data_IF_490431089618
#
_entry.id   IF_490431089618
#
_cell.length_a   1.000
_cell.length_b   1.000
_cell.length_c   1.000
_cell.angle_alpha   90.00
_cell.angle_beta   90.00
_cell.angle_gamma   90.00
#
_symmetry.space_group_name_H-M   'P 1'
#
loop_
_entity.id
_entity.type
_entity.pdbx_description
1 polymer ?
#
# COMPACT_ATOMS: atom_id res chain seq x y z
N UNK A 1 -26.19 6.61 20.98
CA UNK A 1 -24.96 7.51 21.09
C UNK A 1 -24.65 7.89 19.73
N UNK A 2 -23.87 8.87 19.36
CA UNK A 2 -24.15 10.03 18.84
C UNK A 2 -23.23 9.22 17.59
N UNK A 3 -23.50 9.17 16.37
CA UNK A 3 -22.46 8.36 15.07
C UNK A 3 -21.31 9.10 14.36
N UNK A 4 -20.38 8.66 15.49
CA UNK A 4 -18.93 9.48 15.44
C UNK A 4 -18.66 10.10 13.63
N UNK A 5 -18.46 11.36 13.06
CA UNK A 5 -18.41 11.58 11.88
C UNK A 5 -17.59 10.92 11.61
N UNK A 6 -17.20 10.37 9.78
CA UNK A 6 -16.05 10.00 9.46
C UNK A 6 -14.83 10.87 9.58
N UNK A 7 -14.74 11.87 9.17
CA UNK A 7 -14.09 13.08 9.33
C UNK A 7 -13.35 13.06 11.01
N UNK A 8 -13.62 13.04 12.40
CA UNK A 8 -13.64 13.13 13.57
C UNK A 8 -12.44 11.59 13.73
N UNK A 9 -13.15 10.52 13.27
CA UNK A 9 -12.67 9.25 13.41
C UNK A 9 -11.06 8.71 12.51
N UNK A 10 -11.05 10.07 11.33
CA UNK A 10 -9.97 9.86 10.48
C UNK A 10 -8.88 10.75 11.07
N UNK A 11 -9.38 11.92 12.03
CA UNK A 11 -8.99 13.04 12.71
C UNK A 11 -7.86 12.76 13.74
N UNK A 12 -9.05 12.01 14.77
CA UNK A 12 -8.47 11.33 16.20
C UNK A 12 -7.16 10.45 15.89
N UNK A 13 -7.14 9.95 14.05
CA UNK A 13 -6.31 8.61 14.89
C UNK A 13 -4.73 8.65 13.78
N UNK A 14 -5.07 10.02 13.20
CA UNK A 14 -3.86 10.38 12.99
C UNK A 14 -2.97 11.08 14.14
N UNK A 15 -4.04 11.89 14.77
CA UNK A 15 -3.32 12.40 16.32
C UNK A 15 -2.99 11.67 16.59
N UNK A 16 -3.77 10.75 17.58
CA UNK A 16 -3.25 9.49 18.25
C UNK A 16 -1.91 9.19 17.64
N UNK A 17 -1.86 8.53 16.39
CA UNK A 17 -0.16 8.17 16.19
C UNK A 17 0.68 9.16 15.97
N UNK A 18 0.42 10.51 15.62
CA UNK A 18 1.38 11.64 16.10
C UNK A 18 1.77 11.95 17.45
N UNK A 19 1.05 11.86 17.94
CA UNK A 19 1.31 11.55 19.83
C UNK A 19 2.36 10.13 20.18
N UNK A 20 2.17 9.32 19.44
CA UNK A 20 3.09 8.39 19.71
C UNK A 20 4.67 8.37 18.80
N UNK A 21 4.82 9.27 18.18
CA UNK A 21 5.73 9.87 17.33
C UNK A 21 5.94 9.24 16.10
N UNK A 22 4.93 8.41 15.71
CA UNK A 22 4.29 8.10 14.10
C UNK A 22 3.91 9.34 13.47
N UNK A 23 4.46 9.48 12.55
CA UNK A 23 4.35 10.46 11.39
C UNK A 23 3.93 9.89 9.93
N UNK A 24 2.37 9.70 10.07
CA UNK A 24 1.71 8.24 8.80
C UNK A 24 2.09 8.86 7.90
N UNK A 25 2.53 9.61 7.41
CA UNK A 25 2.84 9.64 6.02
C UNK A 25 4.51 10.29 5.80
N UNK A 26 4.93 9.65 6.62
CA UNK A 26 6.37 9.12 6.35
C UNK A 26 6.84 7.95 6.89
N UNK A 27 6.10 7.19 6.56
CA UNK A 27 5.94 5.29 7.14
C UNK A 27 7.09 5.11 5.97
N UNK A 28 8.23 4.55 6.01
CA UNK A 28 9.37 4.13 4.94
C UNK A 28 8.59 2.53 4.65
N UNK A 29 8.12 2.59 3.39
CA UNK A 29 7.86 1.63 2.89
C UNK A 29 8.57 0.16 2.42
N UNK A 30 8.58 -0.77 2.76
CA UNK A 30 9.74 -1.78 3.12
C UNK A 30 8.98 -3.15 2.65
N UNK A 31 8.80 -3.58 1.05
CA UNK A 31 8.29 -4.54 0.67
C UNK A 31 8.18 -4.58 -0.87
N UNK A 32 7.99 -5.89 -1.10
CA UNK A 32 7.31 -6.08 -2.91
C UNK A 32 6.14 -4.93 -2.44
N UNK A 33 5.24 -5.22 -1.89
CA UNK A 33 3.98 -4.61 -1.98
C UNK A 33 4.04 -3.61 -0.85
N UNK A 34 4.76 -2.26 -1.00
CA UNK A 34 4.82 -1.21 0.04
C UNK A 34 3.61 -0.88 0.22
N UNK A 35 3.36 -1.24 1.23
CA UNK A 35 1.61 -0.20 1.82
C UNK A 35 0.65 -1.48 1.90
N UNK A 36 -0.12 -1.06 2.72
CA UNK A 36 -1.32 -1.46 3.26
C UNK A 36 -2.25 -1.82 1.27
N UNK A 37 -3.17 -2.98 1.26
CA UNK A 37 -3.85 -3.09 0.13
C UNK A 37 -4.62 -4.19 0.52
N UNK A 38 -5.83 -4.25 -0.57
CA UNK A 38 -6.82 -5.36 -0.19
C UNK A 38 -7.21 -6.64 -0.37
N UNK A 39 -6.50 -7.75 0.47
CA UNK A 39 -6.42 -8.99 0.10
C UNK A 39 -6.87 -9.54 -1.33
N UNK A 40 -8.67 -8.92 -1.54
CA UNK A 40 -9.05 -10.03 -2.68
C UNK A 40 -9.22 -8.83 -3.72
N UNK A 41 -8.89 -7.89 -4.06
CA UNK A 41 -9.17 -6.93 -4.77
C UNK A 41 -7.40 -6.84 -5.60
N UNK A 42 -6.64 -7.41 -4.64
CA UNK A 42 -5.31 -7.27 -5.17
C UNK A 42 -4.98 -5.23 -4.88
N UNK A 43 -5.68 -5.04 -4.63
CA UNK A 43 -5.42 -3.01 -5.56
C UNK A 43 -4.72 -2.59 -4.08
N UNK A 44 -3.82 -1.76 -3.88
CA UNK A 44 -3.24 -0.80 -2.75
C UNK A 44 -4.29 0.07 -2.60
N UNK A 45 -4.55 0.37 -1.15
CA UNK A 45 -5.28 1.37 -0.27
C UNK A 45 -4.65 3.13 -0.79
N UNK A 46 -5.23 4.05 -1.22
CA UNK A 46 -5.07 5.06 -1.54
C UNK A 46 -4.80 6.08 -0.43
N UNK A 47 -3.79 7.36 -0.35
CA UNK A 47 -2.27 7.21 -0.10
C UNK A 47 -3.12 7.95 1.73
N UNK A 48 -4.46 8.46 1.78
CA UNK A 48 -5.23 8.93 3.40
C UNK A 48 -5.44 7.36 3.99
N UNK A 49 -6.17 5.94 3.42
CA UNK A 49 -6.04 4.78 3.92
C UNK A 49 -4.70 4.13 4.03
N UNK A 50 -3.55 4.43 3.78
CA UNK A 50 -2.33 4.06 4.06
C UNK A 50 -1.60 4.82 5.33
N UNK A 51 -2.30 6.25 5.44
CA UNK A 51 -1.86 7.09 6.56
C UNK A 51 -2.83 6.59 8.06
N UNK A 52 -3.76 5.60 7.89
CA UNK A 52 -4.49 5.68 9.04
C UNK A 52 -4.59 3.90 9.39
N UNK A 53 -3.88 3.39 8.50
CA UNK A 53 -3.79 1.69 8.97
C UNK A 53 -2.32 1.81 9.29
N UNK A 54 -2.39 0.88 10.50
CA UNK A 54 -1.26 0.68 11.12
C UNK A 54 -0.10 0.10 10.78
N UNK A 55 -0.12 -0.92 10.10
CA UNK A 55 0.34 -1.75 9.40
C UNK A 55 0.76 -1.92 7.76
N UNK A 56 1.81 -2.07 7.21
CA UNK A 56 1.64 -2.67 5.71
C UNK A 56 1.16 -3.99 5.77
N UNK A 57 0.36 -3.97 4.42
CA UNK A 57 0.15 -5.83 4.30
C UNK A 57 -1.04 -5.72 3.48
N UNK A 58 -1.74 -7.23 4.03
CA UNK A 58 -2.98 -7.42 3.40
C UNK A 58 -3.76 -7.47 4.03
N UNK A 59 -5.01 -6.60 4.02
CA UNK A 59 -6.14 -5.83 4.90
C UNK A 59 -7.88 -6.71 3.83
N UNK A 60 -8.28 -7.09 4.58
CA UNK A 60 -9.70 -7.20 4.32
C UNK A 60 -10.87 -6.99 5.11
N UNK A 61 -11.95 -6.81 4.40
CA UNK A 61 -13.19 -7.05 5.62
C UNK A 61 -13.87 -8.02 6.45
N UNK A 62 -14.55 -8.12 7.28
CA UNK A 62 -14.48 -9.48 8.14
C UNK A 62 -15.23 -10.75 7.10
N UNK A 63 -16.59 -10.32 6.15
CA UNK A 63 -17.49 -11.12 5.51
C UNK A 63 -16.35 -11.70 4.63
N UNK A 64 -14.83 -10.72 3.67
CA UNK A 64 -14.12 -11.10 2.68
C UNK A 64 -12.92 -12.19 3.42
N UNK A 65 -12.63 -12.28 4.42
CA UNK A 65 -11.37 -13.27 5.52
C UNK A 65 -12.07 -14.43 5.76
N UNK A 66 -13.83 -14.34 6.22
CA UNK A 66 -14.51 -15.58 5.82
C UNK A 66 -14.76 -16.44 4.64
N UNK A 67 -14.83 -15.28 3.96
CA UNK A 67 -14.76 -15.72 1.84
C UNK A 67 -13.86 -16.50 1.87
N UNK A 68 -12.70 -16.50 2.25
CA UNK A 68 -11.24 -17.14 1.87
C UNK A 68 -10.87 -17.90 3.13
N UNK A 69 -12.12 -18.83 3.98
CA UNK A 69 -11.58 -19.72 4.77
C UNK A 69 -11.42 -18.91 6.24
N UNK A 70 -11.01 -17.97 6.57
CA UNK A 70 -9.91 -17.22 7.59
C UNK A 70 -11.33 -17.10 8.53
N UNK A 71 -10.78 -17.09 9.69
CA UNK A 71 -11.36 -16.37 10.86
C UNK A 71 -10.76 -15.86 11.89
N UNK A 72 -10.98 -14.77 12.14
CA UNK A 72 -10.40 -12.99 12.68
C UNK A 72 -10.44 -14.10 13.93
N UNK A 73 -9.03 -13.59 14.73
CA UNK A 73 -8.68 -13.84 16.17
C UNK A 73 -9.77 -13.44 17.40
N UNK A 74 -9.85 -13.95 18.52
CA UNK A 74 -10.88 -13.06 19.37
C UNK A 74 -10.19 -12.06 20.34
N UNK A 75 -10.45 -11.06 20.20
CA UNK A 75 -9.98 -9.85 20.69
C UNK A 75 -9.13 -8.95 19.67
N UNK A 76 -9.16 -9.60 18.44
CA UNK A 76 -8.89 -8.66 16.91
C UNK A 76 -9.71 -7.46 17.17
N UNK A 77 -8.99 -6.03 17.09
CA UNK A 77 -9.42 -4.98 16.79
C UNK A 77 -9.31 -4.51 14.89
N UNK A 78 -10.59 -4.31 14.41
CA UNK A 78 -10.90 -3.30 13.45
C UNK A 78 -10.35 -2.21 12.97
N UNK A 79 -9.62 -1.64 11.84
CA UNK A 79 -8.99 -1.20 11.74
C UNK A 79 -10.06 -0.55 10.49
N UNK A 80 -10.05 1.09 10.34
CA UNK A 80 -10.96 1.84 9.27
C UNK A 80 -10.73 1.88 8.21
N UNK A 81 -10.95 2.24 6.95
CA UNK A 81 -10.66 2.34 5.54
C UNK A 81 -11.71 3.40 4.96
N UNK A 82 -11.43 4.23 4.70
CA UNK A 82 -12.52 5.35 3.72
C UNK A 82 -12.71 5.56 2.55
N UNK A 83 -13.44 5.86 1.96
CA UNK A 83 -13.80 6.10 0.48
C UNK A 83 -14.96 7.15 0.57
N UNK A 84 -14.96 7.80 -1.08
CA UNK A 84 -15.71 8.47 -1.85
C UNK A 84 -17.10 7.45 -2.17
N UNK A 85 -18.24 7.60 -2.02
CA UNK A 85 -19.54 7.47 -2.80
C UNK A 85 -20.21 8.64 -2.90
N UNK A 86 -20.04 8.22 -4.39
CA UNK A 86 -21.15 9.36 -4.96
C UNK A 86 -22.95 9.35 -5.14
N UNK A 87 -23.35 9.89 -4.62
CA UNK A 87 -24.81 9.81 -4.15
C UNK A 87 -25.78 10.61 -5.22
N UNK A 88 -26.35 10.23 -6.05
CA UNK A 88 -27.07 11.02 -6.97
C UNK A 88 -28.65 11.52 -5.84
N UNK A 89 -28.71 12.59 -5.75
CA UNK A 89 -29.37 13.72 -4.68
C UNK A 89 -30.52 14.34 -5.96
N UNK A 90 -31.90 14.23 -5.53
CA UNK A 90 -32.54 14.82 -6.16
C UNK A 90 -32.88 16.27 -5.41
N UNK A 91 -33.01 17.72 -5.53
CA UNK A 91 -33.16 18.69 -5.40
C UNK A 91 -34.25 19.22 -5.59
N UNK A 92 -35.19 20.55 -5.68
CA UNK A 92 -35.59 21.02 -5.98
C UNK A 92 -35.35 22.53 -6.41
N UNK A 93 -34.53 22.97 -7.43
CA UNK A 93 -34.71 24.52 -7.73
C UNK A 93 -35.70 25.42 -7.16
N UNK A 94 -34.65 26.77 -7.33
CA UNK A 94 -36.02 27.73 -6.93
C UNK A 94 -37.13 28.00 -7.95
N UNK A 95 -37.30 26.88 -8.95
CA UNK A 95 -38.39 27.14 -10.01
C UNK A 95 -39.26 26.08 -9.61
N UNK A 96 -39.01 24.96 -8.81
CA UNK A 96 -39.83 23.71 -8.03
C UNK A 96 -39.53 22.42 -8.87
N UNK A 97 -38.30 23.05 -10.22
CA UNK A 97 -38.32 21.81 -11.18
C UNK A 97 -37.36 20.71 -10.35
N UNK A 98 -37.24 19.12 -10.14
CA UNK A 98 -36.39 18.62 -9.71
C UNK A 98 -35.65 18.51 -10.77
N UNK A 99 -33.83 18.68 -10.12
CA UNK A 99 -32.57 18.38 -10.56
C UNK A 99 -31.98 17.85 -9.68
N UNK A 100 -31.07 16.99 -10.51
CA UNK A 100 -30.14 15.42 -10.17
C UNK A 100 -28.96 15.82 -9.63
N UNK A 101 -28.20 15.99 -8.39
CA UNK A 101 -27.19 16.01 -8.20
C UNK A 101 -26.56 14.94 -7.50
N UNK A 102 -24.80 15.21 -8.17
CA UNK A 102 -23.83 14.48 -7.62
C UNK A 102 -23.70 14.56 -6.49
N UNK A 103 -23.83 14.09 -5.11
CA UNK A 103 -22.72 14.67 -4.33
C UNK A 103 -21.56 13.48 -3.44
N UNK A 104 -20.67 14.03 -3.19
CA UNK A 104 -19.77 12.87 -2.60
C UNK A 104 -19.91 12.69 -1.05
N UNK A 105 -20.06 11.60 -0.53
CA UNK A 105 -20.13 11.39 1.00
C UNK A 105 -19.19 10.46 1.17
N UNK A 106 -18.30 10.68 1.99
CA UNK A 106 -16.97 9.97 2.52
C UNK A 106 -17.90 8.89 3.55
N UNK A 107 -17.89 7.95 2.85
CA UNK A 107 -17.66 6.41 3.86
C UNK A 107 -16.92 5.62 4.45
N UNK A 108 -17.16 5.00 5.24
CA UNK A 108 -16.01 3.84 5.99
C UNK A 108 -16.84 2.56 5.95
N UNK A 109 -15.80 1.51 6.00
CA UNK A 109 -16.20 -0.04 6.52
C UNK A 109 -14.50 -0.29 7.57
N UNK A 110 -14.79 -1.30 8.31
CA UNK A 110 -14.38 -2.34 9.16
C UNK A 110 -13.19 -2.84 8.29
N UNK A 111 -11.88 -3.01 8.62
CA UNK A 111 -10.71 -3.85 8.17
C UNK A 111 -9.99 -4.81 9.09
N UNK A 112 -9.21 -5.65 8.83
CA UNK A 112 -8.72 -6.83 10.19
C UNK A 112 -7.55 -7.19 9.00
N UNK A 113 -6.14 -6.74 9.63
CA UNK A 113 -4.94 -7.25 9.11
C UNK A 113 -4.34 -8.59 9.18
N UNK A 114 -4.09 -9.38 8.01
CA UNK A 114 -3.84 -10.93 7.85
C UNK A 114 -2.93 -11.42 9.17
N UNK A 115 -2.44 -10.15 10.14
CA UNK A 115 -2.06 -11.08 11.53
C UNK A 115 -2.90 -11.20 12.43
N UNK A 116 -3.88 -11.13 12.33
CA UNK A 116 -5.22 -10.77 13.47
C UNK A 116 -6.25 -12.33 12.65
N UNK A 117 -5.63 -12.88 11.58
CA UNK A 117 -6.67 -13.64 10.61
C UNK A 117 -6.38 -15.23 11.09
N UNK A 118 -6.52 -15.95 11.54
CA UNK A 118 -6.48 -17.53 11.28
C UNK A 118 -6.68 -18.46 9.66
N UNK A 119 -5.91 -19.29 9.74
CA UNK A 119 -6.76 -19.79 8.80
C UNK A 119 -6.29 -19.87 6.74
N UNK A 120 -5.88 -18.49 7.34
CA UNK A 120 -5.05 -18.11 5.48
C UNK A 120 -3.62 -17.55 5.56
N UNK A 121 -2.86 -18.06 4.66
CA UNK A 121 -2.06 -17.78 4.41
C UNK A 121 -1.33 -16.71 3.76
N UNK A 122 -0.70 -15.70 4.48
CA UNK A 122 -0.30 -14.33 4.02
C UNK A 122 0.04 -14.93 2.19
N UNK A 123 0.55 -13.83 1.53
CA UNK A 123 0.39 -14.07 0.03
C UNK A 123 1.92 -14.52 -0.27
N UNK A 124 1.77 -15.07 -0.81
CA UNK A 124 3.73 -14.99 -1.02
C UNK A 124 4.18 -14.13 -1.90
N UNK A 125 4.92 -13.54 -1.68
CA UNK A 125 5.41 -13.07 -3.07
C UNK A 125 6.42 -14.39 -3.67
N UNK A 126 6.19 -14.11 -5.35
CA UNK A 126 6.58 -15.13 -6.13
C UNK A 126 8.09 -14.68 -5.98
N UNK A 127 9.23 -14.78 -5.52
CA UNK A 127 10.58 -13.96 -5.92
C UNK A 127 10.75 -15.13 -6.80
N UNK A 128 11.34 -14.69 -7.83
CA UNK A 128 12.04 -16.07 -8.99
C UNK A 128 13.60 -16.35 -8.59
N UNK A 129 13.17 -17.62 -8.04
CA UNK A 129 14.64 -18.21 -7.45
C UNK A 129 15.71 -18.49 -8.96
N UNK A 130 14.92 -19.10 -9.58
CA UNK A 130 15.77 -19.54 -10.76
C UNK A 130 16.47 -18.46 -11.71
N UNK A 131 16.71 -17.23 -11.12
CA UNK A 131 17.19 -16.02 -11.82
C UNK A 131 18.97 -16.30 -11.63
N UNK A 132 19.92 -16.60 -12.54
CA UNK A 132 21.13 -16.56 -12.81
C UNK A 132 21.56 -15.56 -12.79
N UNK A 133 22.34 -14.31 -11.93
CA UNK A 133 23.11 -12.96 -12.63
C UNK A 133 23.99 -13.40 -13.88
N UNK A 134 24.68 -12.14 -14.96
CA UNK A 134 24.77 -12.23 -15.62
C UNK A 134 25.72 -11.95 -15.38
N UNK A 135 27.54 -12.20 -15.05
CA UNK A 135 28.40 -11.82 -14.71
C UNK A 135 29.14 -10.70 -15.39
N UNK A 136 29.21 -10.44 -16.32
CA UNK A 136 29.62 -9.34 -17.23
C UNK A 136 29.19 -8.01 -16.90
N UNK A 137 27.70 -8.24 -16.82
CA UNK A 137 26.37 -6.96 -16.53
C UNK A 137 26.69 -6.53 -15.11
N UNK A 138 26.85 -7.34 -14.58
CA UNK A 138 27.18 -7.00 -12.86
C UNK A 138 28.43 -6.65 -13.04
N UNK A 139 29.83 -6.74 -13.56
CA UNK A 139 30.83 -5.84 -13.46
C UNK A 139 30.89 -4.88 -13.90
N UNK A 140 30.30 -4.67 -15.57
CA UNK A 140 29.94 -3.37 -15.45
C UNK A 140 29.25 -2.01 -14.92
N UNK A 141 28.26 -2.98 -13.89
CA UNK A 141 27.50 -1.99 -13.06
C UNK A 141 28.54 -1.56 -12.35
N UNK A 142 29.15 -2.50 -11.58
CA UNK A 142 30.35 -2.40 -10.57
C UNK A 142 31.28 -0.95 -11.41
N UNK A 143 31.90 -1.34 -12.47
CA UNK A 143 32.95 -0.33 -12.79
C UNK A 143 31.96 1.13 -13.01
N UNK A 144 31.32 0.92 -13.12
CA UNK A 144 30.54 2.36 -13.30
C UNK A 144 29.94 3.31 -12.53
N UNK A 145 29.49 2.42 -11.27
CA UNK A 145 29.32 2.60 -9.64
C UNK A 145 31.05 3.36 -8.95
N UNK A 146 31.66 2.41 -9.40
CA UNK A 146 33.14 2.37 -8.60
C UNK A 146 33.90 4.12 -9.02
N UNK A 147 33.49 4.17 -10.65
CA UNK A 147 34.25 5.52 -11.45
C UNK A 147 33.06 6.54 -10.85
N UNK A 148 31.72 6.52 -10.97
CA UNK A 148 31.19 7.64 -10.70
C UNK A 148 30.78 8.24 -8.91
N UNK A 149 31.20 6.81 -8.24
CA UNK A 149 31.41 7.57 -6.61
C UNK A 149 29.72 7.55 -6.42
N UNK A 150 28.65 6.83 -7.14
CA UNK A 150 27.23 6.67 -6.73
C UNK A 150 26.99 5.66 -5.52
N UNK A 151 26.04 5.35 -5.17
CA UNK A 151 25.55 4.85 -4.50
C UNK A 151 24.43 3.38 -5.10
N UNK A 152 24.88 2.05 -5.71
CA UNK A 152 23.65 1.20 -6.21
C UNK A 152 23.37 0.18 -4.90
N UNK A 153 21.59 0.45 -4.55
CA UNK A 153 21.36 -0.54 -3.90
C UNK A 153 19.76 -1.05 -4.26
N UNK A 154 20.27 -2.56 -4.81
CA UNK A 154 19.45 -3.75 -4.66
C UNK A 154 18.32 -3.52 -3.06
N UNK A 155 16.97 -3.39 -3.21
CA UNK A 155 16.17 -3.88 -2.47
C UNK A 155 14.90 -4.40 -2.60
N UNK A 156 14.19 -4.65 -1.48
CA UNK A 156 12.75 -5.06 -2.33
C UNK A 156 11.85 -4.02 -2.45
N UNK A 157 11.52 -3.85 -3.21
CA UNK A 157 10.88 -2.53 -4.06
C UNK A 157 10.12 -2.86 -5.23
N UNK A 158 9.03 -2.07 -5.12
CA UNK A 158 7.71 -1.98 -6.47
C UNK A 158 8.22 -0.99 -7.34
N UNK A 159 9.42 -0.12 -7.47
CA UNK A 159 9.97 0.67 -8.30
C UNK A 159 11.07 1.01 -8.23
N UNK A 160 12.07 0.77 -9.42
CA UNK A 160 13.46 1.60 -9.72
C UNK A 160 13.46 3.27 -9.65
N UNK A 161 14.10 3.78 -9.13
CA UNK A 161 14.41 4.94 -8.70
C UNK A 161 16.06 5.60 -8.78
N UNK A 162 16.71 6.89 -9.14
CA UNK A 162 17.28 7.37 -9.23
C UNK A 162 16.96 8.91 -7.76
N UNK A 163 17.64 9.07 -6.48
CA UNK A 163 17.92 9.51 -5.48
C UNK A 163 19.18 11.05 -5.54
N UNK A 164 18.99 12.46 -6.19
CA UNK A 164 19.20 13.21 -6.55
C UNK A 164 20.65 13.67 -5.69
N UNK A 165 19.82 13.56 -4.74
CA UNK A 165 19.96 15.03 -2.90
C UNK A 165 21.28 13.43 -2.57
N UNK A 166 21.04 12.09 -2.64
CA UNK A 166 22.28 11.09 -2.25
C UNK A 166 22.98 10.34 -3.13
N UNK A 167 22.36 10.73 -4.32
CA UNK A 167 23.67 10.26 -5.50
C UNK A 167 22.91 8.69 -5.14
N UNK A 168 22.09 7.77 -5.65
CA UNK A 168 21.69 7.05 -4.92
C UNK A 168 20.61 6.21 -6.12
N UNK A 169 21.00 5.18 -6.81
CA UNK A 169 20.29 4.41 -7.46
C UNK A 169 19.54 3.40 -6.92
N UNK A 170 18.47 3.14 -6.89
CA UNK A 170 17.51 2.00 -5.97
C UNK A 170 17.04 1.17 -6.96
N UNK A 171 17.22 0.09 -7.25
CA UNK A 171 17.05 -1.11 -8.02
C UNK A 171 15.68 -2.05 -7.37
N UNK A 172 14.65 -3.02 -7.92
CA UNK A 172 14.18 -4.04 -7.17
C UNK A 172 15.08 -4.96 -7.17
N UNK A 173 15.31 -6.03 -6.52
CA UNK A 173 16.10 -7.30 -6.43
C UNK A 173 15.55 -8.13 -7.46
N UNK A 174 16.96 -8.70 -8.04
CA UNK A 174 17.23 -9.94 -8.93
C UNK A 174 15.76 -10.90 -9.32
N UNK A 175 15.79 -11.17 -8.22
CA UNK A 175 14.75 -11.89 -8.13
C UNK A 175 12.95 -11.69 -8.31
N UNK A 176 12.74 -10.55 -8.17
CA UNK A 176 11.84 -9.57 -8.41
C UNK A 176 11.31 -9.58 -9.64
N UNK A 177 11.96 -9.88 -10.83
CA UNK A 177 11.74 -9.67 -11.86
C UNK A 177 11.70 -10.99 -12.87
N UNK A 178 11.06 -11.35 -13.83
CA UNK A 178 10.53 -11.93 -14.35
C UNK A 178 11.51 -12.88 -15.30
N UNK A 179 12.96 -12.25 -15.78
CA UNK A 179 14.22 -12.73 -15.96
C UNK A 179 15.25 -11.27 -16.01
N UNK A 180 16.50 -12.56 -16.21
CA UNK A 180 17.69 -11.20 -15.72
C UNK A 180 17.61 -10.29 -16.68
N UNK A 181 17.48 -10.56 -17.82
CA UNK A 181 17.63 -9.75 -18.69
C UNK A 181 16.73 -8.29 -17.96
N UNK A 182 15.11 -8.38 -17.62
CA UNK A 182 14.49 -7.60 -17.66
C UNK A 182 15.13 -6.57 -16.68
N UNK A 183 15.80 -7.30 -15.62
CA UNK A 183 16.60 -6.47 -14.30
C UNK A 183 17.72 -5.59 -14.99
N UNK A 184 18.33 -5.84 -16.03
CA UNK A 184 19.34 -5.36 -16.61
C UNK A 184 19.09 -4.03 -17.25
N UNK A 185 17.71 -4.67 -18.09
CA UNK A 185 17.30 -3.27 -18.66
C UNK A 185 16.56 -2.09 -18.09
N UNK A 186 16.43 -2.32 -16.59
CA UNK A 186 15.98 -1.30 -15.78
C UNK A 186 17.62 -0.67 -15.12
N UNK A 187 18.33 -1.87 -14.82
CA UNK A 187 19.91 -1.30 -13.75
C UNK A 187 20.57 -0.25 -14.64
N UNK A 188 20.33 -0.27 -16.12
CA UNK A 188 21.22 0.58 -17.44
C UNK A 188 20.44 1.46 -17.69
#
# INVERSE_FOLDING_TARGET
>A
MASLNVYEMVTERIIKQLEQGTIPWQKPWTGVRSGAFNRVSKKPYSLINQAILEKPGEYASFHQWKDLGGHIKKGAKSEIVVFWKIIDVEEKNDKGEIEKKKLPLLRYYNVFHISQVEGVEPLKEKLNTEIEPIEEADRIIKEYVDREHITFKECISDKAFYRPMTDTVVVPLKEQYKNINSFYQVAF
#
